data_IF_759096580256
#
_entry.id   IF_759096580256
#
_cell.length_a   1.000
_cell.length_b   1.000
_cell.length_c   1.000
_cell.angle_alpha   90.00
_cell.angle_beta   90.00
_cell.angle_gamma   90.00
#
_symmetry.space_group_name_H-M   'P 1'
#
loop_
_entity.id
_entity.type
_entity.pdbx_description
1 polymer ?
#
# COMPACT_ATOMS: atom_id res chain seq x y z
N UNK A 1 -4.58 -6.02 -33.19
CA UNK A 1 -5.73 -6.27 -33.27
C UNK A 1 -6.49 -5.68 -32.87
N UNK A 2 -7.97 -5.73 -32.82
CA UNK A 2 -8.84 -4.96 -31.92
C UNK A 2 -9.45 -5.75 -31.11
N UNK A 3 -9.75 -6.05 -29.57
CA UNK A 3 -10.27 -6.97 -28.64
C UNK A 3 -12.03 -6.79 -28.64
N UNK A 4 -12.91 -6.98 -28.43
CA UNK A 4 -14.32 -7.40 -28.55
C UNK A 4 -13.92 -6.22 -26.81
N UNK A 5 -14.98 -5.40 -27.30
CA UNK A 5 -15.65 -4.54 -26.20
C UNK A 5 -16.67 -5.23 -25.60
N UNK A 6 -16.64 -5.92 -24.06
CA UNK A 6 -18.08 -6.67 -23.52
C UNK A 6 -18.25 -5.65 -22.63
N UNK A 7 -19.54 -5.22 -22.38
CA UNK A 7 -20.40 -4.62 -21.15
C UNK A 7 -19.89 -5.54 -20.09
N UNK A 8 -19.76 -4.77 -19.07
CA UNK A 8 -19.48 -5.83 -17.60
C UNK A 8 -20.62 -6.86 -17.03
N UNK A 9 -21.93 -5.70 -17.19
CA UNK A 9 -23.34 -6.91 -17.18
C UNK A 9 -23.89 -8.11 -17.68
N UNK A 10 -22.47 -8.24 -19.07
CA UNK A 10 -22.65 -10.10 -19.89
C UNK A 10 -22.32 -10.72 -19.24
N UNK A 11 -21.27 -10.00 -18.07
CA UNK A 11 -20.28 -11.10 -17.25
C UNK A 11 -20.58 -11.12 -16.19
N UNK A 12 -21.24 -10.33 -15.42
CA UNK A 12 -21.59 -10.23 -14.18
C UNK A 12 -22.74 -10.36 -13.63
N UNK A 13 -22.78 -10.80 -12.83
CA UNK A 13 -24.20 -10.04 -11.37
C UNK A 13 -23.66 -9.07 -10.63
N UNK A 14 -24.37 -8.51 -9.73
CA UNK A 14 -23.63 -7.58 -8.62
C UNK A 14 -24.42 -7.85 -7.50
N UNK A 15 -23.95 -7.78 -6.62
CA UNK A 15 -24.58 -7.86 -5.17
C UNK A 15 -23.89 -7.12 -4.27
N UNK A 16 -24.58 -5.66 -3.46
CA UNK A 16 -24.06 -5.20 -2.51
C UNK A 16 -23.46 -6.11 -0.95
N UNK A 17 -22.23 -5.17 -0.33
CA UNK A 17 -21.88 -6.09 0.73
C UNK A 17 -22.62 -6.16 2.11
N UNK A 18 -21.97 -6.70 3.15
CA UNK A 18 -22.76 -6.35 4.50
C UNK A 18 -22.73 -5.28 5.20
N UNK A 19 -23.62 -4.87 5.70
CA UNK A 19 -23.63 -3.39 6.48
C UNK A 19 -24.11 -4.08 7.92
N UNK A 20 -22.86 -3.86 8.98
CA UNK A 20 -23.24 -4.24 10.12
C UNK A 20 -22.54 -2.50 10.50
N UNK A 21 -23.05 -2.64 12.50
CA UNK A 21 -22.48 -1.37 13.44
C UNK A 21 -21.21 -2.02 13.79
N UNK A 22 -20.22 -0.87 14.48
CA UNK A 22 -19.14 -1.10 14.57
C UNK A 22 -19.18 -2.03 15.78
N UNK A 23 -20.04 -2.01 16.27
CA UNK A 23 -19.69 -3.26 17.75
C UNK A 23 -20.07 -4.48 17.09
N UNK A 24 -19.76 -4.79 16.03
CA UNK A 24 -19.85 -6.58 15.59
C UNK A 24 -18.64 -6.61 15.04
N UNK A 25 -17.34 -5.66 14.44
CA UNK A 25 -16.46 -5.77 14.18
C UNK A 25 -15.20 -6.30 15.27
N UNK A 26 -14.22 -6.73 14.77
CA UNK A 26 -12.88 -7.18 15.36
C UNK A 26 -12.98 -8.48 15.64
N UNK A 27 -13.51 -9.48 15.92
CA UNK A 27 -13.99 -10.71 16.34
C UNK A 27 -15.00 -11.35 15.22
N UNK A 28 -14.72 -12.77 15.17
CA UNK A 28 -15.86 -13.44 14.82
C UNK A 28 -15.37 -14.39 13.44
N UNK A 29 -15.89 -14.29 12.08
CA UNK A 29 -15.41 -14.84 10.80
C UNK A 29 -14.54 -13.62 10.14
N UNK A 30 -13.61 -14.11 9.28
CA UNK A 30 -12.66 -13.87 8.38
C UNK A 30 -13.79 -12.61 7.35
N UNK A 31 -13.26 -11.15 7.48
CA UNK A 31 -13.96 -10.39 6.70
C UNK A 31 -12.97 -9.47 5.57
N UNK A 32 -13.61 -9.24 4.37
CA UNK A 32 -13.21 -8.07 2.93
C UNK A 32 -13.16 -6.38 3.62
N UNK A 33 -12.61 -6.27 4.30
CA UNK A 33 -12.44 -4.52 4.10
C UNK A 33 -12.35 -3.66 3.56
N UNK A 34 -12.90 -2.66 3.26
CA UNK A 34 -12.84 -1.49 2.04
C UNK A 34 -11.63 -0.84 2.06
N UNK A 35 -10.69 -1.16 2.86
CA UNK A 35 -9.16 -0.60 3.23
C UNK A 35 -8.33 -2.22 2.20
N UNK A 36 -8.51 -2.86 2.58
CA UNK A 36 -8.16 -4.35 1.85
C UNK A 36 -8.92 -4.46 0.45
N UNK A 37 -9.56 -4.06 -0.37
CA UNK A 37 -10.25 -3.65 -1.30
C UNK A 37 -9.55 -2.60 -1.83
N UNK A 38 -9.20 -1.72 -1.46
CA UNK A 38 -8.87 -0.43 -1.67
C UNK A 38 -7.40 -0.58 -2.41
N UNK A 39 -6.72 -1.08 -1.73
CA UNK A 39 -5.27 -1.44 -1.49
C UNK A 39 -4.34 -2.18 -2.05
N UNK A 40 -5.53 -3.38 -2.59
CA UNK A 40 -5.19 -4.62 -3.45
C UNK A 40 -5.64 -4.94 -4.88
N UNK A 41 -4.89 -5.56 -5.50
CA UNK A 41 -5.39 -5.69 -7.03
C UNK A 41 -5.93 -7.02 -6.45
N UNK A 42 -5.68 -7.88 -5.58
CA UNK A 42 -6.20 -9.56 -5.39
C UNK A 42 -6.12 -9.25 -3.22
N UNK A 43 -7.39 -10.09 -3.63
CA UNK A 43 -7.80 -10.03 -1.98
C UNK A 43 -6.42 -11.20 -1.38
N UNK A 44 -5.61 -10.74 -0.37
CA UNK A 44 -4.63 -11.11 0.45
C UNK A 44 -5.17 -12.71 0.73
N UNK A 45 -4.06 -13.59 0.90
CA UNK A 45 -4.28 -15.11 1.20
C UNK A 45 -5.18 -14.87 2.46
N UNK A 46 -4.63 -14.16 3.39
CA UNK A 46 -5.42 -14.00 4.66
C UNK A 46 -6.01 -12.93 4.81
N UNK A 47 -7.11 -13.15 5.25
CA UNK A 47 -7.96 -12.02 5.95
C UNK A 47 -7.80 -11.65 7.76
N UNK A 48 -7.50 -10.57 7.76
CA UNK A 48 -7.08 -10.33 8.82
C UNK A 48 -7.98 -9.78 10.19
N UNK A 49 -9.01 -9.15 8.96
CA UNK A 49 -10.47 -7.96 9.44
C UNK A 49 -11.40 -9.30 10.15
N UNK A 50 -12.15 -9.01 10.93
CA UNK A 50 -12.95 -9.92 11.61
C UNK A 50 -14.22 -9.00 11.47
N UNK A 51 -15.34 -9.91 11.54
CA UNK A 51 -16.71 -9.59 11.69
C UNK A 51 -17.99 -10.94 12.29
N UNK A 52 -18.52 -10.52 13.35
CA UNK A 52 -19.46 -11.47 13.90
C UNK A 52 -20.72 -11.87 13.07
N UNK A 53 -20.56 -12.75 12.06
CA UNK A 53 -21.41 -13.16 10.92
C UNK A 53 -22.38 -14.20 11.65
N UNK A 54 -23.38 -14.41 10.43
CA UNK A 54 -24.38 -15.99 10.94
C UNK A 54 -24.15 -16.59 9.55
N UNK A 55 -24.39 -17.73 9.60
CA UNK A 55 -24.57 -18.66 8.39
C UNK A 55 -24.76 -18.11 7.39
N UNK A 56 -26.33 -17.63 7.33
CA UNK A 56 -26.94 -16.79 6.44
C UNK A 56 -26.43 -15.84 6.04
N UNK A 57 -25.62 -15.06 6.67
CA UNK A 57 -24.94 -14.10 6.22
C UNK A 57 -23.62 -14.23 5.37
N UNK A 58 -22.98 -15.20 5.68
CA UNK A 58 -21.76 -15.86 5.01
C UNK A 58 -22.53 -16.32 3.61
N UNK A 59 -23.47 -17.17 3.88
CA UNK A 59 -23.90 -17.34 2.39
C UNK A 59 -24.04 -16.63 1.48
N UNK A 60 -24.87 -15.32 1.88
CA UNK A 60 -25.39 -14.22 0.97
C UNK A 60 -24.30 -13.42 1.06
N UNK A 61 -23.42 -13.37 1.58
CA UNK A 61 -21.93 -12.25 1.42
C UNK A 61 -20.97 -12.88 1.29
N UNK A 62 -20.91 -14.36 0.59
CA UNK A 62 -19.77 -15.53 0.13
C UNK A 62 -19.54 -15.02 -0.54
N UNK A 63 -17.00 -15.04 -0.44
CA UNK A 63 -16.48 -14.87 -1.29
C UNK A 63 -15.90 -15.98 -1.86
N UNK A 64 -15.87 -15.98 -3.61
CA UNK A 64 -16.07 -17.16 -4.42
C UNK A 64 -14.58 -16.85 -5.48
N UNK A 65 -13.84 -17.58 -5.94
CA UNK A 65 -12.79 -17.51 -6.93
C UNK A 65 -13.51 -16.83 -8.21
N UNK A 66 -12.98 -15.60 -8.85
CA UNK A 66 -13.66 -14.83 -9.63
C UNK A 66 -14.45 -13.53 -9.40
N UNK A 67 -14.96 -13.75 -7.91
CA UNK A 67 -15.45 -12.63 -7.41
C UNK A 67 -14.96 -11.48 -7.40
N UNK A 68 -14.95 -9.48 -8.41
CA UNK A 68 -14.17 -9.24 -8.03
C UNK A 68 -14.95 -7.91 -7.50
N UNK A 69 -14.52 -7.41 -6.42
CA UNK A 69 -15.16 -6.16 -5.68
C UNK A 69 -14.64 -4.73 -5.52
N UNK A 70 -15.21 -4.16 -5.77
CA UNK A 70 -15.11 -2.80 -6.34
C UNK A 70 -16.09 -1.52 -5.15
N UNK A 71 -15.21 -0.82 -4.81
CA UNK A 71 -15.43 -0.02 -3.93
C UNK A 71 -16.61 1.44 -4.25
N UNK A 72 -17.79 1.34 -3.59
CA UNK A 72 -19.28 2.16 -4.59
C UNK A 72 -18.96 3.58 -4.04
N UNK A 73 -18.40 3.46 -2.27
CA UNK A 73 -18.11 5.27 -2.20
C UNK A 73 -16.86 5.78 -1.91
N UNK A 74 -16.87 7.36 -2.54
CA UNK A 74 -15.70 7.84 -1.96
C UNK A 74 -15.68 9.35 -1.90
N UNK A 75 -14.68 9.84 -1.52
CA UNK A 75 -14.83 11.25 -1.20
C UNK A 75 -14.18 12.04 -1.82
N UNK A 76 -13.42 11.16 -2.97
CA UNK A 76 -12.78 11.55 -4.04
C UNK A 76 -13.12 10.91 -5.27
N UNK A 77 -12.93 11.90 -6.66
CA UNK A 77 -13.56 10.74 -7.82
C UNK A 77 -12.53 9.59 -8.38
N UNK A 78 -11.26 9.88 -7.71
CA UNK A 78 -10.25 8.75 -8.34
C UNK A 78 -10.54 7.66 -7.40
N UNK A 79 -10.80 7.61 -6.24
CA UNK A 79 -11.36 6.50 -5.27
C UNK A 79 -11.66 5.38 -5.63
N UNK A 80 -13.02 6.08 -6.78
CA UNK A 80 -14.22 5.34 -6.61
C UNK A 80 -14.18 3.80 -7.89
N UNK A 81 -14.94 3.07 -7.23
CA UNK A 81 -14.42 1.84 -8.10
C UNK A 81 -13.49 0.97 -8.59
N UNK A 82 -12.25 1.75 -7.33
CA UNK A 82 -11.14 0.54 -7.09
C UNK A 82 -11.42 -0.97 -6.64
N UNK A 83 -11.07 -1.50 -7.82
CA UNK A 83 -11.24 -3.10 -7.47
C UNK A 83 -10.32 -3.97 -6.82
N UNK A 84 -10.54 -5.16 -6.07
CA UNK A 84 -9.84 -6.05 -5.98
C UNK A 84 -10.67 -7.56 -6.17
N UNK A 85 -9.60 -8.84 -6.69
CA UNK A 85 -10.58 -9.81 -7.22
C UNK A 85 -9.70 -11.04 -6.26
N UNK A 86 -11.00 -11.93 -5.94
CA UNK A 86 -10.93 -13.08 -5.41
C UNK A 86 -9.95 -13.97 -6.32
N UNK A 87 -9.18 -14.57 -5.66
CA UNK A 87 -8.02 -15.69 -6.29
C UNK A 87 -8.32 -17.29 -6.18
N UNK A 88 -9.06 -17.41 -4.94
CA UNK A 88 -10.04 -18.40 -4.19
C UNK A 88 -10.67 -18.44 -3.62
N UNK A 89 -11.47 -19.65 -3.11
CA UNK A 89 -12.84 -19.37 -2.37
C UNK A 89 -12.29 -18.98 -0.80
N UNK A 90 -12.85 -17.90 0.10
CA UNK A 90 -12.94 -17.94 1.27
C UNK A 90 -14.12 -18.40 2.07
N UNK A 91 -13.78 -19.14 2.70
CA UNK A 91 -14.69 -19.90 3.54
C UNK A 91 -15.21 -19.04 4.59
N UNK A 92 -16.54 -19.31 4.55
CA UNK A 92 -17.05 -18.28 6.01
C UNK A 92 -17.30 -16.74 6.27
N UNK A 93 -16.25 -15.80 4.75
CA UNK A 93 -15.78 -14.93 5.04
C UNK A 93 -16.96 -14.10 4.05
N UNK A 94 -17.21 -12.58 4.75
CA UNK A 94 -18.05 -11.79 4.27
C UNK A 94 -17.49 -10.54 3.39
N UNK A 95 -17.90 -9.68 2.75
CA UNK A 95 -17.43 -8.38 2.35
C UNK A 95 -18.10 -7.18 2.83
N UNK A 96 -17.25 -5.92 3.30
CA UNK A 96 -17.87 -4.61 3.46
C UNK A 96 -19.09 -3.89 2.74
N UNK A 97 -19.94 -3.58 3.12
CA UNK A 97 -21.12 -2.98 2.70
C UNK A 97 -21.16 -1.51 1.39
N UNK A 98 -19.81 -0.62 2.01
CA UNK A 98 -19.20 -0.06 1.50
C UNK A 98 -18.61 -0.69 -0.15
N UNK A 99 -19.20 -1.66 -0.56
CA UNK A 99 -18.03 -2.47 -1.32
C UNK A 99 -19.36 -2.95 -2.04
N UNK A 100 -19.06 -3.23 -3.59
CA UNK A 100 -20.03 -4.15 -4.41
C UNK A 100 -19.46 -5.23 -4.97
N UNK A 101 -19.56 -6.91 -4.62
CA UNK A 101 -19.34 -8.11 -5.38
C UNK A 101 -19.65 -7.97 -6.65
N UNK A 102 -18.98 -8.43 -7.77
CA UNK A 102 -18.97 -8.52 -8.94
C UNK A 102 -18.90 -9.96 -9.31
N UNK A 103 -19.93 -11.53 -9.17
CA UNK A 103 -19.07 -12.75 -9.23
C UNK A 103 -19.81 -12.78 -10.97
N UNK A 104 -18.95 -13.41 -11.78
CA UNK A 104 -19.14 -14.29 -13.17
C UNK A 104 -20.06 -15.03 -13.30
N UNK A 105 -21.05 -14.31 -14.38
CA UNK A 105 -21.87 -15.49 -14.66
C UNK A 105 -21.46 -16.45 -15.03
N UNK A 106 -20.33 -16.30 -16.02
CA UNK A 106 -19.76 -17.47 -16.57
C UNK A 106 -18.38 -16.94 -16.35
N UNK A 107 -17.64 -18.31 -15.65
CA UNK A 107 -16.22 -18.80 -14.88
C UNK A 107 -15.25 -18.75 -16.68
N UNK A 108 -15.64 -19.19 -17.44
CA UNK A 108 -14.79 -19.44 -18.30
C UNK A 108 -14.53 -18.32 -19.10
N UNK A 109 -15.24 -17.22 -18.98
CA UNK A 109 -15.41 -16.20 -20.39
C UNK A 109 -13.69 -15.39 -19.70
N UNK A 110 -13.78 -14.89 -18.29
CA UNK A 110 -12.97 -13.66 -18.37
C UNK A 110 -12.44 -14.64 -16.97
N UNK A 111 -10.90 -14.40 -16.86
CA UNK A 111 -10.14 -14.99 -16.41
C UNK A 111 -9.88 -13.94 -15.30
N UNK A 112 -9.68 -14.31 -13.81
CA UNK A 112 -9.99 -13.69 -12.60
C UNK A 112 -8.83 -12.71 -12.39
N UNK A 113 -7.68 -13.58 -12.83
CA UNK A 113 -6.03 -12.64 -13.19
C UNK A 113 -5.92 -11.60 -13.86
N UNK A 114 -6.63 -11.70 -15.03
CA UNK A 114 -6.49 -10.64 -16.09
C UNK A 114 -7.24 -9.56 -15.68
N UNK A 115 -8.48 -9.36 -14.98
CA UNK A 115 -9.82 -8.76 -15.02
C UNK A 115 -9.07 -7.60 -13.96
N UNK A 116 -8.44 -8.50 -13.21
CA UNK A 116 -7.73 -8.04 -11.48
C UNK A 116 -6.41 -6.48 -12.23
N UNK A 117 -6.40 -7.55 -12.96
CA UNK A 117 -5.32 -6.27 -13.59
C UNK A 117 -5.73 -5.36 -14.52
N UNK A 118 -6.66 -5.46 -15.78
CA UNK A 118 -7.55 -4.75 -16.68
C UNK A 118 -8.38 -3.74 -15.32
N UNK A 119 -8.70 -3.90 -14.77
CA UNK A 119 -9.56 -2.71 -13.77
C UNK A 119 -8.87 -1.82 -12.79
N UNK A 120 -7.54 -2.04 -12.99
CA UNK A 120 -6.87 -0.93 -12.42
C UNK A 120 -6.23 -0.19 -13.50
N UNK A 121 -6.46 -0.46 -14.99
CA UNK A 121 -5.42 0.29 -15.82
C UNK A 121 -5.83 1.73 -15.59
N UNK A 122 -5.19 2.79 -16.21
CA UNK A 122 -5.56 4.49 -16.48
C UNK A 122 -6.54 4.48 -17.53
N UNK A 123 -6.99 3.17 -18.43
CA UNK A 123 -8.00 3.22 -19.58
C UNK A 123 -9.02 2.66 -18.60
N UNK A 124 -9.52 2.05 -18.42
CA UNK A 124 -10.34 1.40 -17.82
C UNK A 124 -10.96 2.33 -16.56
N UNK A 125 -9.92 2.78 -15.42
CA UNK A 125 -10.25 3.72 -14.14
C UNK A 125 -10.62 5.24 -15.35
N UNK A 126 -10.51 5.65 -15.92
CA UNK A 126 -10.86 6.51 -16.76
C UNK A 126 -12.25 6.68 -17.18
N UNK A 127 -13.10 5.83 -17.57
CA UNK A 127 -14.15 5.28 -17.61
C UNK A 127 -15.16 5.68 -16.31
N UNK A 128 -14.62 5.30 -15.54
CA UNK A 128 -14.88 5.27 -13.68
C UNK A 128 -15.36 7.07 -13.95
N UNK A 129 -14.17 7.72 -13.98
CA UNK A 129 -14.18 9.12 -13.89
C UNK A 129 -14.85 9.91 -14.71
N UNK A 130 -15.39 9.42 -15.61
CA UNK A 130 -16.59 10.41 -16.63
C UNK A 130 -17.95 9.80 -15.92
N UNK A 131 -18.11 8.68 -15.25
CA UNK A 131 -19.19 8.94 -14.40
C UNK A 131 -19.33 9.66 -13.13
N UNK A 132 -18.07 9.92 -12.63
CA UNK A 132 -17.85 10.31 -11.28
C UNK A 132 -18.45 12.17 -11.20
N UNK A 133 -17.92 12.78 -12.29
CA UNK A 133 -18.28 14.20 -12.22
C UNK A 133 -19.52 14.29 -12.32
N UNK A 134 -20.52 13.40 -12.37
CA UNK A 134 -22.23 14.07 -11.85
C UNK A 134 -22.69 14.31 -11.08
N UNK A 135 -22.26 13.96 -9.91
CA UNK A 135 -22.56 13.97 -8.59
C UNK A 135 -21.75 14.46 -7.49
N UNK A 136 -22.40 15.22 -6.26
CA UNK A 136 -21.53 16.03 -5.23
C UNK A 136 -21.39 14.72 -4.30
N UNK A 137 -21.56 13.06 -4.37
CA UNK A 137 -21.19 12.28 -3.80
C UNK A 137 -21.17 11.30 -4.61
N UNK A 138 -20.16 10.91 -5.32
CA UNK A 138 -20.48 9.51 -5.91
C UNK A 138 -20.97 8.34 -5.53
N UNK A 139 -21.89 7.73 -5.40
CA UNK A 139 -21.85 6.93 -5.28
C UNK A 139 -22.55 5.81 -6.87
N UNK A 140 -21.85 4.86 -6.61
CA UNK A 140 -21.64 3.80 -8.17
C UNK A 140 -22.99 3.18 -7.81
N UNK A 141 -23.88 3.46 -9.00
CA UNK A 141 -25.20 2.44 -9.25
C UNK A 141 -24.99 1.05 -9.97
N UNK A 142 -25.94 0.29 -9.94
CA UNK A 142 -25.07 -0.90 -10.55
C UNK A 142 -25.72 -0.70 -11.83
N UNK A 143 -26.45 -0.14 -12.80
CA UNK A 143 -26.61 0.20 -13.78
C UNK A 143 -25.38 0.72 -14.42
N UNK A 144 -24.89 1.74 -14.00
CA UNK A 144 -23.75 2.66 -14.10
C UNK A 144 -22.48 1.67 -14.26
N UNK A 145 -22.33 0.32 -13.36
CA UNK A 145 -21.20 -0.10 -13.12
C UNK A 145 -21.48 -1.35 -13.80
N UNK A 146 -22.93 -1.69 -14.56
CA UNK A 146 -23.04 -2.60 -15.55
C UNK A 146 -22.58 -2.43 -16.89
N UNK A 147 -23.03 -1.21 -17.11
CA UNK A 147 -22.65 -0.34 -18.56
C UNK A 147 -21.19 -0.43 -18.89
N UNK A 148 -20.28 -0.40 -17.96
CA UNK A 148 -18.69 -0.21 -18.59
C UNK A 148 -18.31 -1.30 -18.94
N UNK A 149 -17.67 -0.85 -19.74
CA UNK A 149 -17.09 -2.01 -20.77
C UNK A 149 -15.48 -2.39 -20.69
N UNK A 150 -15.33 -3.76 -21.05
CA UNK A 150 -14.03 -4.08 -21.03
C UNK A 150 -13.43 -4.69 -21.99
N UNK A 151 -12.38 -4.52 -22.67
CA UNK A 151 -11.34 -5.39 -23.50
C UNK A 151 -11.27 -6.57 -23.21
N UNK A 152 -11.74 -7.66 -24.03
CA UNK A 152 -11.60 -9.08 -23.78
C UNK A 152 -11.24 -10.02 -24.66
N UNK A 153 -10.15 -10.27 -24.54
CA UNK A 153 -9.44 -10.91 -25.45
C UNK A 153 -9.69 -12.58 -25.54
N UNK A 154 -9.20 -13.49 -26.58
CA UNK A 154 -9.61 -14.82 -26.14
C UNK A 154 -8.86 -15.16 -25.09
N UNK A 155 -8.84 -16.35 -24.09
CA UNK A 155 -8.65 -16.52 -22.62
C UNK A 155 -6.91 -17.11 -22.27
N UNK A 156 -6.77 -17.58 -23.79
CA UNK A 156 -4.81 -17.71 -23.75
C UNK A 156 -4.33 -16.55 -24.30
N UNK A 157 -5.05 -15.55 -24.23
CA UNK A 157 -4.31 -14.06 -24.38
C UNK A 157 -4.45 -13.53 -23.12
N UNK A 158 -5.60 -13.52 -22.50
CA UNK A 158 -5.74 -13.72 -20.87
C UNK A 158 -4.72 -13.98 -19.97
N UNK A 159 -4.47 -15.54 -20.21
CA UNK A 159 -3.51 -16.49 -19.40
C UNK A 159 -2.30 -15.83 -19.67
N UNK A 160 -1.85 -15.34 -20.48
CA UNK A 160 -0.29 -14.69 -20.86
C UNK A 160 -0.26 -13.65 -20.44
N UNK A 161 -1.03 -12.85 -20.44
CA UNK A 161 -1.01 -10.98 -19.79
C UNK A 161 -0.68 -11.50 -18.63
N UNK A 162 -2.16 -11.74 -18.01
CA UNK A 162 -1.94 -12.15 -16.62
C UNK A 162 -0.94 -12.57 -15.73
N UNK A 163 -0.24 -14.08 -16.72
CA UNK A 163 0.79 -14.31 -16.19
C UNK A 163 2.39 -13.76 -16.55
N UNK A 164 2.63 -13.09 -17.63
CA UNK A 164 3.73 -11.95 -17.15
C UNK A 164 3.49 -10.74 -15.96
N UNK A 165 2.06 -10.58 -15.90
CA UNK A 165 2.42 -9.59 -14.91
C UNK A 165 1.90 -9.64 -13.62
N UNK A 166 2.01 -11.34 -13.36
CA UNK A 166 2.09 -12.10 -12.07
C UNK A 166 3.27 -12.32 -11.67
N UNK A 167 4.47 -12.56 -12.34
CA UNK A 167 5.60 -12.63 -12.32
C UNK A 167 6.37 -11.38 -11.75
N UNK A 168 5.63 -10.30 -12.20
CA UNK A 168 6.46 -9.19 -11.77
C UNK A 168 5.87 -8.46 -10.73
N UNK A 169 4.60 -9.05 -10.12
CA UNK A 169 4.17 -9.12 -8.56
C UNK A 169 5.19 -10.06 -7.96
N UNK A 170 5.09 -11.25 -8.10
CA UNK A 170 5.69 -11.87 -7.47
C UNK A 170 7.77 -11.75 -7.24
N UNK A 171 8.27 -11.17 -8.14
CA UNK A 171 9.13 -10.71 -7.96
C UNK A 171 9.35 -9.94 -6.86
N UNK A 172 8.77 -8.25 -6.98
CA UNK A 172 8.41 -7.34 -6.02
C UNK A 172 7.95 -8.12 -4.72
N UNK A 173 6.93 -9.36 -4.50
CA UNK A 173 6.84 -9.38 -3.29
C UNK A 173 7.90 -10.51 -2.84
N UNK A 174 8.43 -10.78 -3.77
CA UNK A 174 10.02 -12.11 -2.99
C UNK A 174 11.34 -10.57 -2.76
N UNK A 175 11.24 -9.87 -3.36
CA UNK A 175 12.12 -8.80 -2.85
C UNK A 175 12.15 -7.74 -1.43
N UNK A 176 10.54 -7.45 -1.08
CA UNK A 176 9.96 -7.01 0.05
C UNK A 176 10.23 -8.04 1.12
N UNK A 177 10.30 -9.18 0.74
CA UNK A 177 10.65 -10.19 1.85
C UNK A 177 11.99 -10.32 2.09
N UNK A 178 12.83 -10.24 0.94
CA UNK A 178 14.16 -10.21 1.06
C UNK A 178 14.77 -8.92 2.04
N UNK A 179 14.34 -8.16 1.65
CA UNK A 179 14.52 -7.00 2.33
C UNK A 179 14.16 -7.23 3.51
N UNK A 180 12.84 -7.30 4.23
CA UNK A 180 12.58 -7.33 5.44
C UNK A 180 13.57 -8.50 6.32
N UNK A 181 14.09 -9.28 5.73
CA UNK A 181 14.37 -10.50 6.48
C UNK A 181 16.48 -10.16 6.59
N UNK A 182 16.82 -9.13 5.66
CA UNK A 182 17.98 -8.18 5.79
C UNK A 182 17.98 -7.56 6.82
N UNK A 183 16.98 -6.87 6.77
CA UNK A 183 16.83 -5.70 8.19
C UNK A 183 16.93 -6.49 9.25
N UNK A 184 15.81 -7.42 9.16
CA UNK A 184 15.78 -7.97 10.62
C UNK A 184 17.29 -8.46 11.23
N UNK A 185 17.66 -9.58 10.21
CA UNK A 185 19.01 -10.11 10.35
C UNK A 185 20.22 -9.25 10.90
N UNK A 186 20.47 -7.95 9.89
CA UNK A 186 21.04 -6.69 10.79
C UNK A 186 20.87 -6.20 11.79
N UNK A 187 19.70 -6.03 12.12
CA UNK A 187 19.17 -5.64 13.67
C UNK A 187 19.63 -6.35 14.51
N UNK A 188 19.65 -7.80 14.00
CA UNK A 188 20.15 -8.93 15.36
C UNK A 188 21.46 -8.84 15.43
N UNK A 189 22.24 -8.97 14.50
CA UNK A 189 23.57 -8.64 14.77
C UNK A 189 23.74 -7.26 15.52
N UNK A 190 23.01 -6.31 14.87
CA UNK A 190 23.68 -5.30 15.42
C UNK A 190 23.51 -5.63 17.26
N UNK A 191 22.21 -6.17 17.80
CA UNK A 191 22.28 -6.05 19.08
C UNK A 191 23.10 -7.02 19.10
N UNK A 192 23.56 -8.16 19.08
CA UNK A 192 23.97 -9.43 19.63
C UNK A 192 25.65 -9.09 19.70
N UNK A 193 26.44 -7.71 18.33
CA UNK A 193 27.48 -7.18 18.88
C UNK A 193 27.57 -5.69 19.71
N UNK A 194 27.25 -5.33 19.40
CA UNK A 194 26.85 -4.23 20.21
C UNK A 194 25.96 -3.65 21.33
N UNK A 195 24.89 -4.70 21.71
CA UNK A 195 24.29 -4.52 23.08
C UNK A 195 24.44 -5.60 24.03
N UNK A 196 24.59 -7.03 23.32
CA UNK A 196 24.30 -8.08 24.33
C UNK A 196 26.31 -8.20 24.04
N UNK A 197 27.10 -7.69 23.43
CA UNK A 197 28.95 -7.45 23.69
C UNK A 197 29.11 -8.68 23.47
N UNK A 198 28.41 -9.62 22.34
CA UNK A 198 29.02 -11.20 21.59
C UNK A 198 29.40 -11.18 20.45
N UNK A 199 30.56 -9.86 20.39
CA UNK A 199 31.32 -9.68 18.76
C UNK A 199 31.87 -11.32 18.88
N UNK A 200 32.56 -11.42 17.61
CA UNK A 200 33.63 -12.12 17.04
C UNK A 200 34.90 -11.94 18.23
N UNK A 201 35.33 -12.99 18.68
CA UNK A 201 36.25 -12.94 19.60
C UNK A 201 36.12 -12.52 21.03
N UNK A 202 34.76 -11.88 21.35
CA UNK A 202 34.40 -11.56 22.87
C UNK A 202 34.58 -11.94 23.99
N UNK A 203 35.07 -13.38 23.71
CA UNK A 203 35.07 -14.42 25.04
C UNK A 203 36.96 -14.18 25.24
N UNK A 204 37.49 -13.51 24.62
CA UNK A 204 38.87 -12.89 25.22
C UNK A 204 39.07 -11.78 25.35
N UNK A 205 37.83 -10.89 25.39
CA UNK A 205 37.77 -9.26 25.67
C UNK A 205 37.03 -9.32 27.08
N UNK A 206 38.05 -8.44 27.69
CA UNK A 206 37.66 -8.20 29.60
C UNK A 206 35.93 -7.17 29.17
N UNK A 207 35.15 -6.99 30.17
CA UNK A 207 34.42 -5.95 29.81
C UNK A 207 34.44 -4.67 31.27
N UNK A 208 35.35 -3.74 30.71
CA UNK A 208 35.85 -2.40 32.16
C UNK A 208 34.69 -1.44 31.43
N UNK A 209 33.74 -1.46 33.24
CA UNK A 209 32.93 -0.02 32.97
C UNK A 209 32.03 0.07 32.11
N UNK A 210 31.84 -1.75 32.11
CA UNK A 210 30.64 -1.53 31.23
C UNK A 210 30.38 -1.46 29.72
N UNK A 211 31.76 -1.33 29.35
CA UNK A 211 32.21 -1.75 27.56
C UNK A 211 33.57 -2.31 27.22
N UNK A 212 33.39 -3.32 26.39
CA UNK A 212 35.07 -4.33 26.28
C UNK A 212 36.10 -3.31 25.69
N UNK A 213 36.96 -3.45 26.48
CA UNK A 213 38.57 -3.34 26.54
C UNK A 213 39.12 -2.88 25.14
N UNK A 214 39.65 -1.58 24.85
CA UNK A 214 40.40 -1.21 23.94
C UNK A 214 38.71 -0.41 23.49
N UNK A 215 37.42 -0.30 23.87
CA UNK A 215 36.19 0.46 23.81
C UNK A 215 36.10 2.06 24.45
N UNK A 216 35.66 2.70 24.20
CA UNK A 216 35.62 4.07 25.10
C UNK A 216 34.02 4.46 25.15
N UNK A 217 33.30 5.53 26.15
CA UNK A 217 32.50 6.22 26.17
C UNK A 217 32.66 7.56 25.58
N UNK A 218 32.07 8.23 24.89
CA UNK A 218 32.03 9.55 24.43
C UNK A 218 30.68 10.32 24.22
N UNK A 219 31.38 11.41 24.35
CA UNK A 219 29.76 12.17 23.94
C UNK A 219 29.50 12.68 22.53
N UNK A 220 28.07 12.57 21.90
CA UNK A 220 27.96 12.64 20.70
C UNK A 220 28.48 13.83 20.18
N UNK A 221 28.59 15.15 20.89
CA UNK A 221 28.99 16.46 20.61
C UNK A 221 30.84 16.65 20.15
N UNK A 222 31.60 15.16 20.96
CA UNK A 222 32.54 15.06 20.61
C UNK A 222 33.27 14.41 19.78
N UNK A 223 32.43 13.61 19.38
CA UNK A 223 32.61 12.66 17.86
C UNK A 223 32.02 13.42 16.76
N UNK A 224 30.58 14.17 16.49
CA UNK A 224 30.04 14.42 15.66
C UNK A 224 29.92 15.74 15.54
N UNK A 225 29.74 16.31 14.45
CA UNK A 225 29.37 17.75 14.50
C UNK A 225 27.87 17.54 14.10
N UNK A 226 27.14 18.11 15.36
CA UNK A 226 25.38 18.36 15.11
C UNK A 226 24.69 19.74 14.77
N UNK A 227 23.98 19.73 13.80
CA UNK A 227 23.12 21.04 13.62
C UNK A 227 21.81 20.55 13.55
N UNK A 228 21.06 21.59 13.66
CA UNK A 228 19.59 21.86 13.75
C UNK A 228 19.22 22.52 12.38
N UNK A 229 17.89 21.62 11.54
CA UNK A 229 17.39 21.35 10.33
C UNK A 229 16.65 22.66 10.31
N UNK A 230 16.29 23.25 9.27
CA UNK A 230 15.40 24.46 9.48
C UNK A 230 14.37 24.65 7.77
N UNK A 231 13.20 24.95 8.05
CA UNK A 231 12.14 25.08 7.02
C UNK A 231 11.99 26.68 6.21
N UNK A 232 12.05 26.91 5.53
CA UNK A 232 11.62 27.74 4.61
C UNK A 232 10.11 28.18 4.85
N UNK A 233 10.07 29.30 4.56
CA UNK A 233 8.83 30.27 5.05
C UNK A 233 7.95 29.55 3.67
N UNK A 234 7.03 28.87 4.16
CA UNK A 234 5.96 27.88 3.55
C UNK A 234 5.21 28.92 2.50
N UNK A 235 5.06 30.41 2.99
CA UNK A 235 4.22 31.28 2.53
C UNK A 235 4.82 32.19 1.39
N UNK A 236 6.09 32.10 0.90
CA UNK A 236 6.26 32.53 0.67
C UNK A 236 7.57 31.56 -1.30
N UNK A 237 6.16 31.40 -2.24
CA UNK A 237 6.24 29.86 -3.13
C UNK A 237 7.44 30.76 -3.55
N UNK A 238 8.96 31.75 -3.90
CA UNK A 238 10.03 31.77 -4.45
C UNK A 238 10.52 31.00 -3.48
N UNK A 239 10.70 30.21 -2.70
CA UNK A 239 11.45 29.56 -1.29
C UNK A 239 11.51 27.78 -1.96
N UNK A 240 10.48 27.30 -2.61
CA UNK A 240 9.99 26.13 -3.37
C UNK A 240 10.27 25.39 -4.75
N UNK A 241 10.18 24.82 -4.76
CA UNK A 241 9.99 24.02 -6.41
C UNK A 241 11.54 24.62 -7.09
N UNK A 242 12.59 24.07 -6.55
CA UNK A 242 13.73 24.56 -7.12
C UNK A 242 14.42 23.39 -7.29
N UNK A 243 16.45 23.07 -7.38
CA UNK A 243 16.79 22.15 -7.38
C UNK A 243 17.56 21.52 -6.17
N UNK A 244 17.40 22.15 -4.97
CA UNK A 244 17.71 21.63 -4.13
C UNK A 244 16.86 20.98 -2.43
N UNK A 245 17.53 19.66 -2.96
CA UNK A 245 16.49 18.45 -2.09
C UNK A 245 16.38 19.07 -0.59
N UNK A 246 14.83 19.12 0.23
CA UNK A 246 14.52 19.28 1.32
C UNK A 246 13.84 18.25 1.94
N UNK A 247 14.38 18.04 2.97
CA UNK A 247 14.22 16.64 3.92
C UNK A 247 12.81 17.12 5.16
N UNK A 248 12.00 16.74 5.16
CA UNK A 248 11.09 16.97 6.26
C UNK A 248 11.43 15.74 7.72
N UNK A 249 10.45 16.08 8.42
CA UNK A 249 10.94 15.21 9.88
C UNK A 249 9.91 13.62 9.36
N UNK A 250 8.76 13.59 8.00
CA UNK A 250 7.97 12.58 7.90
C UNK A 250 9.06 11.85 7.19
N UNK A 251 10.05 12.06 6.06
CA UNK A 251 11.08 11.68 5.97
C UNK A 251 11.89 10.69 6.56
N UNK A 252 11.97 11.04 8.13
CA UNK A 252 12.87 10.45 9.13
C UNK A 252 12.50 8.94 9.61
N UNK A 253 11.22 8.80 9.20
CA UNK A 253 10.41 7.44 9.50
C UNK A 253 11.59 6.44 8.20
N UNK A 254 11.75 6.13 7.20
CA UNK A 254 12.61 5.98 6.60
C UNK A 254 14.05 5.44 7.40
N UNK A 255 14.39 4.37 7.23
CA UNK A 255 15.61 3.88 7.48
C UNK A 255 16.66 4.57 6.58
N UNK A 256 16.73 4.69 5.55
CA UNK A 256 17.23 5.29 4.73
C UNK A 256 17.05 6.46 3.90
N UNK A 257 16.96 7.66 3.41
CA UNK A 257 16.36 8.64 2.55
C UNK A 257 17.01 8.60 1.14
N UNK A 258 15.90 7.90 0.43
CA UNK A 258 16.58 7.63 -1.00
C UNK A 258 15.81 8.40 -2.09
N UNK A 259 15.27 9.57 -1.67
CA UNK A 259 14.62 10.43 -2.85
C UNK A 259 14.12 11.38 -1.73
N UNK A 260 13.95 12.91 -1.69
CA UNK A 260 13.26 14.15 -1.75
C UNK A 260 11.70 13.97 -1.66
N UNK A 261 10.72 14.27 -0.99
CA UNK A 261 9.76 14.76 -1.65
C UNK A 261 9.34 16.30 -1.78
N UNK A 262 10.23 17.15 -1.68
CA UNK A 262 10.32 18.34 -1.77
C UNK A 262 11.97 19.14 -2.10
N UNK A 263 11.62 19.95 -2.99
CA UNK A 263 12.72 20.34 -2.97
C UNK A 263 12.74 22.03 -2.65
N UNK A 264 13.84 22.86 -2.15
CA UNK A 264 13.86 24.62 -1.78
C UNK A 264 14.84 24.99 -2.98
N UNK A 265 14.56 26.25 -3.42
CA UNK A 265 15.56 27.30 -4.50
C UNK A 265 16.67 26.97 -3.47
N UNK A 266 17.48 28.17 -4.21
CA UNK A 266 18.75 28.89 -3.64
C UNK A 266 18.57 29.76 -2.72
N UNK A 267 17.49 30.30 -3.30
CA UNK A 267 16.95 31.42 -2.55
C UNK A 267 16.31 31.40 -1.26
N UNK A 268 15.73 30.48 -0.61
CA UNK A 268 15.14 29.77 0.04
C UNK A 268 15.61 28.84 0.42
N UNK A 269 17.33 28.46 0.42
CA UNK A 269 18.10 28.23 1.28
C UNK A 269 18.56 28.92 1.80
N UNK A 270 19.10 30.41 1.45
CA UNK A 270 20.00 31.24 2.09
C UNK A 270 18.94 31.94 2.74
N UNK A 271 17.72 31.92 2.48
CA UNK A 271 16.88 33.00 3.15
C UNK A 271 16.10 32.66 4.43
N UNK A 272 16.55 30.22 5.12
CA UNK A 272 16.27 30.26 6.17
C UNK A 272 17.04 29.85 6.91
N UNK A 273 16.90 29.15 8.06
CA UNK A 273 17.48 28.38 8.56
C UNK A 273 18.11 26.81 8.14
N UNK A 274 17.60 26.67 6.73
CA UNK A 274 17.68 25.37 6.29
C UNK A 274 19.55 25.27 5.75
N UNK A 275 20.24 24.05 6.08
CA UNK A 275 21.54 23.94 5.70
C UNK A 275 21.90 23.04 5.00
N UNK A 276 22.73 22.73 4.12
CA UNK A 276 22.98 21.89 3.45
C UNK A 276 23.74 20.91 4.41
N UNK A 277 23.91 19.38 3.61
CA UNK A 277 24.11 18.61 4.96
C UNK A 277 25.00 17.78 3.55
N UNK A 278 26.20 17.24 3.73
CA UNK A 278 26.90 16.12 3.14
C UNK A 278 26.25 14.42 3.11
N UNK A 279 26.70 13.62 2.39
CA UNK A 279 26.15 12.07 2.20
C UNK A 279 26.67 11.81 3.25
N UNK A 280 26.09 10.79 3.83
CA UNK A 280 25.81 9.99 5.50
C UNK A 280 25.46 10.67 6.47
N UNK A 281 25.31 11.71 6.55
CA UNK A 281 24.75 12.63 7.50
C UNK A 281 23.59 12.00 8.27
N UNK A 282 23.87 11.67 9.40
CA UNK A 282 21.94 11.29 10.44
C UNK A 282 21.20 12.11 10.43
N UNK A 283 20.39 12.26 10.19
CA UNK A 283 19.17 12.76 10.60
C UNK A 283 18.23 12.26 11.96
N UNK A 284 18.39 12.55 12.93
CA UNK A 284 16.96 12.66 13.76
C UNK A 284 15.90 13.62 14.13
N UNK A 285 14.79 13.45 14.33
CA UNK A 285 13.04 13.86 14.55
C UNK A 285 13.58 14.20 15.73
N UNK A 286 13.91 15.74 15.99
CA UNK A 286 13.98 16.07 17.76
C UNK A 286 11.76 16.62 17.95
N UNK A 287 11.18 16.55 17.32
CA UNK A 287 9.92 16.73 17.37
C UNK A 287 8.98 15.90 16.98
N UNK A 288 8.27 15.16 17.95
CA UNK A 288 7.50 13.77 17.72
C UNK A 288 6.72 13.95 16.46
N UNK A 289 7.08 12.95 15.74
CA UNK A 289 6.17 12.60 14.45
C UNK A 289 4.56 11.72 15.20
N UNK A 290 4.00 12.53 15.28
CA UNK A 290 2.80 12.10 15.61
C UNK A 290 1.94 11.26 14.34
#
# INVERSE_FOLDING_TARGET
>A
MKWEKVRLGELYSVHNGLSKGSKFFGTGYPFLSFSTVFNNFFIPDELTDLVQSNEKEQDNYSILRGDVFVTRTSETSDELGMSCVALKDYPNATYNGFTKRMRPIDNNRVLPEYIGYYMRTPLFRGEFRAFSTMTTRASLKNEDLLGLTVALPPVEVQKKIANILRHYDQLIENNQKQIKLLEESAQRLYKEWFVDLRFPGYENVEIINGVPEGWRKELIGDVFTTVLGGTPARSNAAYWGGDIPWINSGEVNNLRIMKESECITKLGLKKSSAKLMPKHTTVLAITGAT
#
